data_IF_110398711238
#
_entry.id   IF_110398711238
#
_cell.length_a   1.000
_cell.length_b   1.000
_cell.length_c   1.000
_cell.angle_alpha   90.00
_cell.angle_beta   90.00
_cell.angle_gamma   90.00
#
_symmetry.space_group_name_H-M   'P 1'
#
loop_
_entity.id
_entity.type
_entity.pdbx_description
1 polymer ?
#
# COMPACT_ATOMS: atom_id res chain seq x y z
N UNK A 1 6.23 7.19 11.94
CA UNK A 1 4.76 6.49 12.69
C UNK A 1 4.37 5.97 11.32
N UNK A 2 4.01 4.80 11.20
CA UNK A 2 3.57 4.24 10.09
C UNK A 2 2.46 4.96 9.46
N UNK A 3 2.46 5.68 8.05
CA UNK A 3 1.17 6.17 7.47
C UNK A 3 0.44 5.02 6.37
N UNK A 4 -0.51 4.42 6.07
CA UNK A 4 -1.50 3.65 5.67
C UNK A 4 -2.57 4.46 4.89
N UNK A 5 -2.91 4.09 3.62
CA UNK A 5 -3.93 4.69 3.13
C UNK A 5 -4.59 3.39 2.97
N UNK A 6 -5.93 3.40 3.40
CA UNK A 6 -7.06 2.58 3.84
C UNK A 6 -8.24 2.62 2.26
N UNK A 7 -8.75 2.08 1.32
CA UNK A 7 -9.80 1.92 0.47
C UNK A 7 -10.82 1.09 0.98
N UNK A 8 -12.16 1.42 1.11
CA UNK A 8 -13.16 0.92 2.20
C UNK A 8 -14.37 0.61 0.98
N UNK A 9 -14.71 -0.41 0.40
CA UNK A 9 -15.60 -0.74 -0.29
C UNK A 9 -16.93 -1.39 0.11
N UNK A 10 -17.62 -0.42 0.08
CA UNK A 10 -19.40 -1.02 0.42
C UNK A 10 -20.02 -2.00 -0.66
N UNK A 11 -20.09 -3.05 -0.49
CA UNK A 11 -20.73 -3.73 -1.52
C UNK A 11 -22.44 -4.03 -1.46
N UNK A 12 -23.19 -4.00 -0.19
CA UNK A 12 -24.18 -3.75 0.14
C UNK A 12 -24.64 -2.99 1.05
N UNK A 13 -25.73 -1.74 0.96
CA UNK A 13 -26.59 -1.27 1.75
C UNK A 13 -27.16 -2.31 3.02
N UNK A 14 -27.86 -3.01 2.80
CA UNK A 14 -28.37 -3.82 3.60
C UNK A 14 -27.63 -4.64 5.03
N UNK A 15 -26.07 -4.80 4.42
CA UNK A 15 -25.29 -5.22 5.15
C UNK A 15 -23.81 -4.68 5.27
N UNK A 16 -23.89 -3.59 6.62
CA UNK A 16 -23.30 -2.34 6.61
C UNK A 16 -22.07 -2.90 7.12
N UNK A 17 -21.89 -4.10 7.82
CA UNK A 17 -20.76 -4.59 8.30
C UNK A 17 -19.87 -5.35 7.15
N UNK A 18 -20.35 -6.36 6.35
CA UNK A 18 -19.36 -6.59 5.29
C UNK A 18 -18.68 -5.54 4.35
N UNK A 19 -17.49 -5.33 5.22
CA UNK A 19 -16.37 -4.32 4.17
C UNK A 19 -15.34 -4.97 3.89
N UNK A 20 -15.72 -4.19 2.06
CA UNK A 20 -14.20 -5.58 1.44
C UNK A 20 -13.14 -4.18 1.09
N UNK A 21 -12.06 -4.10 1.52
CA UNK A 21 -10.93 -3.33 0.70
C UNK A 21 -9.65 -3.81 0.80
N UNK A 22 -8.87 -2.57 0.52
CA UNK A 22 -7.71 -2.75 0.66
C UNK A 22 -6.73 -1.19 1.40
N UNK A 23 -5.75 -2.09 2.29
CA UNK A 23 -4.33 -1.41 2.82
C UNK A 23 -3.36 -1.28 2.43
N UNK A 24 -2.80 0.21 1.84
CA UNK A 24 -1.53 0.51 1.21
C UNK A 24 -0.62 0.74 2.51
N UNK A 25 0.32 -0.06 2.13
CA UNK A 25 1.90 1.00 3.41
C UNK A 25 2.37 2.43 1.99
N UNK A 26 1.79 3.72 2.31
CA UNK A 26 2.10 4.41 2.24
C UNK A 26 4.09 4.78 1.73
N UNK A 27 4.88 4.29 3.10
CA UNK A 27 6.34 3.72 2.82
C UNK A 27 7.13 2.81 1.44
N UNK A 28 6.20 2.10 1.89
CA UNK A 28 6.63 0.75 1.09
C UNK A 28 5.58 0.33 -0.62
N UNK A 29 4.27 0.82 -0.66
CA UNK A 29 3.43 0.90 -1.55
C UNK A 29 2.89 -0.38 -1.70
N UNK A 30 3.24 -1.45 -0.60
CA UNK A 30 2.59 -2.65 -0.09
C UNK A 30 1.07 -2.76 -0.17
N UNK A 31 0.34 -3.30 -0.37
CA UNK A 31 -1.13 -3.56 -0.15
C UNK A 31 -2.01 -4.84 -0.10
N UNK A 32 -2.32 -5.09 0.96
CA UNK A 32 -3.17 -6.10 1.26
C UNK A 32 -4.46 -5.72 1.06
N UNK A 33 -5.11 -6.57 1.08
CA UNK A 33 -6.62 -6.92 0.79
C UNK A 33 -7.48 -7.16 2.22
N UNK A 34 -8.71 -7.18 2.23
CA UNK A 34 -9.34 -7.39 3.73
C UNK A 34 -10.49 -7.61 3.41
N UNK A 35 -11.77 -8.40 3.76
CA UNK A 35 -12.84 -8.87 3.58
C UNK A 35 -13.74 -8.37 4.90
N UNK A 36 -13.29 -8.16 5.56
CA UNK A 36 -14.11 -7.52 6.99
C UNK A 36 -12.95 -6.49 8.02
N UNK A 37 -13.63 -5.76 9.32
CA UNK A 37 -13.14 -5.10 10.11
C UNK A 37 -11.80 -5.65 10.39
N UNK A 38 -11.60 -7.55 10.69
CA UNK A 38 -11.07 -7.91 11.69
C UNK A 38 -10.04 -7.98 10.93
N UNK A 39 -9.64 -8.63 9.73
CA UNK A 39 -9.32 -8.36 8.63
C UNK A 39 -7.96 -7.16 8.07
N UNK A 40 -9.15 -5.86 8.12
CA UNK A 40 -8.13 -4.60 8.09
C UNK A 40 -7.34 -4.66 9.17
N UNK A 41 -7.72 -4.66 10.40
CA UNK A 41 -6.71 -4.65 11.91
C UNK A 41 -5.60 -5.20 11.57
N UNK A 42 -6.11 -6.53 11.29
CA UNK A 42 -4.75 -7.34 11.22
C UNK A 42 -3.58 -6.80 9.86
N UNK A 43 -4.33 -6.70 8.58
CA UNK A 43 -3.61 -6.01 7.64
C UNK A 43 -2.36 -4.79 8.32
N UNK A 44 -3.40 -3.99 9.24
CA UNK A 44 -2.73 -2.79 9.53
C UNK A 44 -1.33 -2.91 10.83
N UNK A 45 -1.91 -4.17 11.57
CA UNK A 45 -1.11 -4.52 12.51
C UNK A 45 -0.08 -5.19 12.32
N UNK A 46 -0.12 -5.92 11.56
CA UNK A 46 1.31 -7.23 11.17
C UNK A 46 2.07 -6.02 10.00
N UNK A 47 2.05 -4.75 9.48
CA UNK A 47 3.27 -4.35 9.12
C UNK A 47 4.17 -3.12 10.41
N UNK A 48 5.07 -4.16 10.79
CA UNK A 48 6.03 -3.79 11.47
C UNK A 48 7.53 -4.88 11.90
N UNK A 49 8.65 -4.86 12.23
CA UNK A 49 9.24 -3.04 12.00
C UNK A 49 10.25 -3.52 10.62
N UNK A 50 10.62 -2.12 10.21
CA UNK A 50 12.06 -2.30 9.28
C UNK A 50 13.22 -2.90 9.06
N UNK A 51 13.10 -4.37 8.41
CA UNK A 51 13.74 -5.52 7.91
C UNK A 51 14.11 -5.50 6.79
N UNK A 52 14.92 -4.38 5.71
CA UNK A 52 15.69 -4.97 5.21
C UNK A 52 14.61 -4.73 3.56
N UNK A 53 14.37 -3.79 2.88
CA UNK A 53 13.70 -3.96 2.11
C UNK A 53 14.70 -3.74 0.81
N UNK A 54 15.18 -4.87 -0.09
CA UNK A 54 15.84 -4.92 -1.15
C UNK A 54 15.49 -4.38 -2.52
N UNK A 55 14.67 -3.52 -2.32
CA UNK A 55 13.96 -2.64 -3.00
C UNK A 55 14.48 -1.51 -3.84
N UNK A 56 15.29 -0.67 -2.53
CA UNK A 56 15.72 0.34 -2.72
C UNK A 56 17.01 0.33 -3.13
N UNK A 57 17.17 -1.12 -4.32
CA UNK A 57 18.48 -0.33 -4.97
C UNK A 57 17.64 -0.71 -6.76
N UNK A 58 16.32 -0.79 -6.97
CA UNK A 58 15.60 -0.24 -8.57
C UNK A 58 14.98 0.93 -8.59
N UNK A 59 15.36 2.18 -8.09
CA UNK A 59 15.33 3.26 -8.70
C UNK A 59 16.68 3.92 -8.54
N UNK A 60 17.52 3.42 -9.55
CA UNK A 60 18.51 4.30 -10.13
C UNK A 60 17.85 5.66 -10.87
N UNK A 61 18.40 6.76 -10.80
CA UNK A 61 17.67 7.87 -11.65
C UNK A 61 18.37 7.66 -13.13
N UNK A 62 17.32 7.20 -14.26
CA UNK A 62 17.92 7.20 -14.83
C UNK A 62 18.22 8.35 -15.45
N UNK A 63 19.75 8.59 -16.57
CA UNK A 63 20.51 9.72 -16.74
C UNK A 63 19.68 10.51 -18.05
N UNK A 64 19.09 11.43 -17.67
CA UNK A 64 18.39 12.16 -18.95
C UNK A 64 19.85 12.58 -19.75
N UNK A 65 19.15 11.90 -21.11
CA UNK A 65 19.80 11.61 -22.76
C UNK A 65 19.47 13.62 -22.65
N UNK A 66 20.91 14.48 -22.63
CA UNK A 66 20.70 15.34 -23.14
C UNK A 66 20.64 15.46 -24.80
N UNK A 67 19.35 15.91 -25.43
CA UNK A 67 19.34 15.86 -27.21
C UNK A 67 20.18 17.05 -27.49
N UNK A 68 21.83 16.44 -27.86
CA UNK A 68 22.39 17.52 -28.85
C UNK A 68 21.43 17.56 -30.15
N UNK A 69 20.99 19.08 -29.98
CA UNK A 69 20.29 19.92 -31.08
C UNK A 69 21.57 20.48 -31.86
N UNK A 70 21.82 20.54 -32.92
CA UNK A 70 23.21 21.13 -33.97
C UNK A 70 22.41 22.32 -34.29
#
# INVERSE_FOLDING_TARGET
MDSYLIRIYRRSPDEPENLVGVVENIDTGQQQPFNNLAGMCQAVSASRPHGEDPQRRLCKPQPIKKRKVI
#
